data_IF_725067650792
#
_entry.id   IF_725067650792
#
_cell.length_a   1.000
_cell.length_b   1.000
_cell.length_c   1.000
_cell.angle_alpha   90.00
_cell.angle_beta   90.00
_cell.angle_gamma   90.00
#
_symmetry.space_group_name_H-M   'P 1'
#
loop_
_entity.id
_entity.type
_entity.pdbx_description
1 polymer ?
#
# COMPACT_ATOMS: atom_id res chain seq x y z
N UNK A 1 -30.56 -37.65 -10.92
CA UNK A 1 -29.29 -37.36 -10.56
C UNK A 1 -28.88 -35.80 -10.28
N UNK A 2 -28.81 -35.69 -9.06
CA UNK A 2 -28.88 -33.63 -9.06
C UNK A 2 -27.09 -33.36 -8.93
N UNK A 3 -27.05 -32.62 -9.73
CA UNK A 3 -25.57 -32.06 -9.57
C UNK A 3 -24.99 -31.48 -8.25
N UNK A 4 -24.12 -32.52 -7.45
CA UNK A 4 -23.83 -32.39 -6.31
C UNK A 4 -22.29 -31.40 -6.35
N UNK A 5 -21.76 -31.39 -7.56
CA UNK A 5 -20.37 -31.10 -8.47
C UNK A 5 -20.03 -29.81 -8.06
N UNK A 6 -21.45 -28.25 -8.46
CA UNK A 6 -21.59 -27.13 -8.93
C UNK A 6 -21.04 -26.60 -7.51
N UNK A 7 -21.71 -26.69 -6.58
CA UNK A 7 -21.83 -26.48 -5.09
C UNK A 7 -20.43 -26.77 -4.65
N UNK A 8 -19.27 -28.01 -4.78
CA UNK A 8 -18.39 -27.91 -4.37
C UNK A 8 -17.25 -27.36 -5.18
N UNK A 9 -17.23 -26.67 -6.57
CA UNK A 9 -16.67 -26.18 -7.04
C UNK A 9 -16.30 -24.66 -6.61
N UNK A 10 -17.53 -24.35 -6.80
CA UNK A 10 -17.64 -22.77 -6.14
C UNK A 10 -17.12 -22.73 -4.89
N UNK A 11 -17.30 -23.26 -3.82
CA UNK A 11 -16.29 -23.19 -2.16
C UNK A 11 -15.00 -23.26 -2.59
N UNK A 12 -14.21 -24.60 -2.85
CA UNK A 12 -12.83 -24.54 -3.37
C UNK A 12 -12.48 -22.86 -4.22
N UNK A 13 -13.09 -22.69 -4.81
CA UNK A 13 -12.63 -21.55 -5.50
C UNK A 13 -12.34 -20.40 -5.03
N UNK A 14 -13.76 -19.51 -3.83
CA UNK A 14 -13.30 -19.35 -2.95
C UNK A 14 -12.74 -19.05 -1.94
N UNK A 15 -12.27 -20.38 -1.46
CA UNK A 15 -11.17 -20.45 -0.73
C UNK A 15 -9.97 -20.38 -1.21
N UNK A 16 -9.67 -20.35 -2.47
CA UNK A 16 -8.68 -20.32 -2.93
C UNK A 16 -8.06 -18.74 -3.30
N UNK A 17 -9.20 -17.89 -3.78
CA UNK A 17 -9.63 -16.94 -3.82
C UNK A 17 -9.21 -15.91 -2.40
N UNK A 18 -9.40 -16.46 -1.03
CA UNK A 18 -9.43 -15.90 0.39
C UNK A 18 -7.68 -16.36 0.94
N UNK A 19 -6.85 -17.43 -0.07
CA UNK A 19 -5.87 -17.66 -0.15
C UNK A 19 -5.31 -16.56 -0.30
N UNK A 20 -5.62 -16.40 -1.46
CA UNK A 20 -4.76 -15.20 -2.86
C UNK A 20 -4.63 -13.93 -1.90
N UNK A 21 -6.11 -13.44 -1.25
CA UNK A 21 -5.87 -12.37 -0.84
C UNK A 21 -4.97 -12.15 0.46
N UNK A 22 -5.12 -13.33 1.02
CA UNK A 22 -4.65 -13.22 2.68
C UNK A 22 -2.98 -13.05 1.89
N UNK A 23 -2.68 -13.82 1.21
CA UNK A 23 -1.42 -13.75 0.78
C UNK A 23 -0.84 -12.22 0.59
N UNK A 24 -1.61 -11.76 -0.50
CA UNK A 24 -1.29 -10.21 -0.97
C UNK A 24 -1.17 -9.18 0.06
N UNK A 25 -2.32 -9.03 1.20
CA UNK A 25 -2.45 -8.83 2.38
C UNK A 25 -1.00 -8.52 3.51
N UNK A 26 -0.75 -9.70 3.03
CA UNK A 26 0.66 -9.89 4.39
C UNK A 26 2.08 -9.20 3.40
N UNK A 27 2.14 -9.26 2.16
CA UNK A 27 2.86 -8.66 1.00
C UNK A 27 2.27 -7.17 1.49
N UNK A 28 1.39 -7.11 1.70
CA UNK A 28 1.01 -5.28 1.98
C UNK A 28 1.53 -5.16 3.69
N UNK A 29 1.07 -5.54 4.64
CA UNK A 29 1.75 -5.34 5.94
C UNK A 29 3.25 -5.79 5.99
N UNK A 30 3.97 -6.43 5.31
CA UNK A 30 5.63 -6.08 4.85
C UNK A 30 5.93 -5.15 4.19
N UNK A 31 5.80 -4.22 3.60
CA UNK A 31 5.96 -3.34 2.72
C UNK A 31 5.23 -2.10 3.50
N UNK A 32 4.57 -2.23 4.27
CA UNK A 32 3.67 -0.80 5.82
C UNK A 32 5.05 -1.25 6.67
N UNK A 33 5.08 -2.60 7.37
CA UNK A 33 6.29 -2.55 8.19
C UNK A 33 7.44 -1.56 7.63
N UNK A 34 7.89 -2.37 6.37
CA UNK A 34 9.48 -1.85 5.72
C UNK A 34 9.38 -0.42 5.78
N UNK A 35 7.74 0.43 5.42
CA UNK A 35 7.66 2.19 5.15
C UNK A 35 7.75 2.68 6.79
N UNK A 36 7.38 2.23 7.15
CA UNK A 36 7.07 3.14 8.75
C UNK A 36 8.19 2.88 9.56
N UNK A 37 9.14 1.48 9.74
CA UNK A 37 10.55 1.06 10.10
C UNK A 37 11.71 2.12 9.58
N UNK A 38 11.16 3.15 8.53
CA UNK A 38 12.44 3.73 7.77
C UNK A 38 12.79 5.02 9.06
N UNK A 39 13.73 5.41 9.31
CA UNK A 39 14.20 6.52 9.90
C UNK A 39 15.00 7.38 8.91
N UNK A 40 14.71 8.33 8.65
CA UNK A 40 15.99 9.55 7.79
C UNK A 40 15.53 11.11 8.36
N UNK A 41 16.47 11.60 7.56
CA UNK A 41 16.45 12.92 7.82
C UNK A 41 17.36 13.85 6.82
N UNK A 42 16.88 14.72 5.82
CA UNK A 42 18.09 15.49 5.22
C UNK A 42 17.32 16.40 4.55
N UNK A 43 17.86 16.75 3.16
CA UNK A 43 17.57 17.83 2.43
C UNK A 43 17.28 16.94 0.66
N UNK A 44 16.16 17.33 0.28
CA UNK A 44 15.41 16.71 -1.10
C UNK A 44 16.53 17.23 -2.43
N UNK A 45 17.08 16.21 -3.00
CA UNK A 45 18.10 16.89 -3.63
C UNK A 45 17.64 16.17 -4.88
N UNK A 46 16.67 15.48 -4.73
CA UNK A 46 16.24 15.14 -6.61
C UNK A 46 14.90 14.12 -6.27
N UNK A 47 13.45 14.26 -6.94
CA UNK A 47 12.47 13.67 -7.08
C UNK A 47 12.25 12.90 -7.99
N UNK A 48 11.64 11.77 -8.46
CA UNK A 48 11.60 10.93 -9.27
C UNK A 48 10.48 9.40 -9.23
N UNK A 49 9.82 9.66 -10.13
CA UNK A 49 8.43 8.62 -10.16
C UNK A 49 8.72 7.52 -11.12
N UNK A 50 8.41 6.50 -10.71
CA UNK A 50 8.04 5.33 -11.36
C UNK A 50 6.54 4.87 -11.96
N UNK A 51 6.47 4.51 -12.72
CA UNK A 51 5.19 3.62 -13.32
C UNK A 51 5.01 2.66 -12.86
N UNK A 52 4.21 2.29 -11.88
CA UNK A 52 4.16 0.67 -11.50
C UNK A 52 2.99 0.18 -12.13
N UNK A 53 2.63 -1.15 -12.21
CA UNK A 53 1.71 -1.94 -12.56
C UNK A 53 -0.07 -1.58 -12.13
N UNK A 54 0.03 -0.80 -10.33
CA UNK A 54 -1.28 -0.78 -9.75
C UNK A 54 -1.12 0.85 -9.24
N UNK A 55 0.01 1.51 -8.89
CA UNK A 55 -0.06 2.90 -8.94
C UNK A 55 1.33 3.29 -9.21
N UNK A 56 1.81 4.79 -9.79
CA UNK A 56 2.72 5.35 -9.79
C UNK A 56 3.44 5.45 -8.21
N UNK A 57 4.56 5.25 -8.72
CA UNK A 57 5.79 5.36 -7.36
C UNK A 57 6.41 6.59 -7.27
N UNK A 58 6.35 7.06 -5.58
CA UNK A 58 7.04 8.63 -5.55
C UNK A 58 7.99 8.31 -4.83
N UNK A 59 9.37 8.73 -5.57
CA UNK A 59 10.32 9.11 -4.14
C UNK A 59 10.96 10.18 -4.26
N UNK A 60 11.31 10.07 -3.31
CA UNK A 60 12.52 11.66 -2.80
C UNK A 60 13.90 10.55 -2.85
N UNK A 61 14.54 11.65 -3.32
CA UNK A 61 16.18 11.31 -3.03
C UNK A 61 16.39 12.32 -1.76
N UNK A 62 17.44 12.07 -0.88
CA UNK A 62 17.34 12.60 0.48
C UNK A 62 18.80 12.32 0.56
N UNK A 63 20.10 13.48 0.44
CA UNK A 63 20.98 13.78 1.16
C UNK A 63 21.10 13.85 2.87
N UNK A 64 21.57 13.32 3.61
CA UNK A 64 21.63 13.94 5.44
C UNK A 64 22.47 14.75 5.36
N UNK A 65 21.79 15.61 6.35
CA UNK A 65 22.26 16.97 6.42
C UNK A 65 23.34 16.53 7.31
N UNK A 66 24.17 16.94 6.76
CA UNK A 66 25.87 17.91 8.10
C UNK A 66 25.23 18.91 8.19
N UNK A 67 25.47 19.44 9.07
CA UNK A 67 25.11 20.61 9.69
C UNK A 67 25.40 21.67 8.69
N UNK A 68 24.54 22.41 8.72
CA UNK A 68 24.19 23.77 7.79
C UNK A 68 24.79 23.98 6.45
N UNK A 69 24.27 23.14 5.61
CA UNK A 69 24.78 23.31 4.24
C UNK A 69 24.27 24.66 3.82
N UNK A 70 25.70 25.45 3.13
CA UNK A 70 25.18 26.90 2.84
C UNK A 70 24.49 26.73 1.06
N UNK A 71 23.74 28.06 0.80
CA UNK A 71 22.88 27.98 -0.42
C UNK A 71 23.52 27.76 -1.84
N UNK A 72 25.15 28.18 -1.13
CA UNK A 72 25.90 27.64 -2.39
C UNK A 72 26.11 26.21 -2.30
N UNK A 73 26.70 25.61 -1.31
CA UNK A 73 26.54 24.10 -1.00
C UNK A 73 25.74 23.18 -1.60
N UNK A 74 24.60 23.89 -1.69
CA UNK A 74 22.97 23.41 -2.28
C UNK A 74 23.01 23.18 -3.66
N UNK A 75 23.83 24.28 -4.35
CA UNK A 75 23.80 25.00 -5.64
C UNK A 75 24.99 24.23 -6.18
N UNK A 76 25.99 23.89 -5.67
CA UNK A 76 27.25 22.77 -5.87
C UNK A 76 26.53 21.39 -5.80
N UNK A 77 25.61 20.99 -5.10
CA UNK A 77 25.03 19.90 -4.93
C UNK A 77 24.26 19.09 -6.31
N UNK A 78 23.77 20.33 -7.16
CA UNK A 78 23.05 20.05 -8.50
C UNK A 78 23.87 19.82 -9.36
N UNK A 79 24.91 19.98 -9.01
CA UNK A 79 26.36 20.12 -10.36
C UNK A 79 26.97 18.86 -10.79
N UNK A 80 26.80 17.81 -9.72
CA UNK A 80 27.35 16.67 -9.90
C UNK A 80 28.68 16.70 -10.64
N UNK A 81 29.97 16.93 -9.91
CA UNK A 81 31.45 15.87 -9.93
C UNK A 81 31.96 15.70 -8.80
N UNK A 82 31.74 16.52 -7.70
CA UNK A 82 32.33 16.37 -6.15
C UNK A 82 31.86 16.83 -4.76
N UNK A 83 31.14 15.47 -4.42
CA UNK A 83 30.94 15.34 -3.05
C UNK A 83 30.34 14.07 -2.82
N UNK A 84 31.46 13.33 -1.97
CA UNK A 84 31.61 12.18 -1.15
C UNK A 84 30.51 11.91 -0.35
N UNK A 85 29.37 11.87 -0.86
CA UNK A 85 27.68 11.63 0.17
C UNK A 85 26.81 11.13 -0.75
N UNK A 86 26.74 9.79 -0.35
CA UNK A 86 25.47 8.99 -1.47
C UNK A 86 24.10 9.94 -0.81
N UNK A 87 23.21 10.45 -1.88
CA UNK A 87 21.95 10.60 -1.50
C UNK A 87 21.03 8.84 -1.71
N UNK A 88 20.07 8.98 -0.78
CA UNK A 88 19.22 8.12 -0.22
C UNK A 88 18.17 8.22 -0.84
N UNK A 89 17.30 6.99 -1.14
CA UNK A 89 16.17 6.87 -2.37
C UNK A 89 15.14 6.34 -1.43
N UNK A 90 14.32 7.02 -0.94
CA UNK A 90 13.11 7.14 0.25
C UNK A 90 11.72 6.37 -1.37
N UNK A 91 10.79 5.94 -1.10
CA UNK A 91 9.80 5.77 -1.33
C UNK A 91 8.37 6.65 -0.34
N UNK A 92 8.06 7.62 -0.87
CA UNK A 92 6.52 8.09 -0.07
C UNK A 92 5.67 8.25 -0.69
N UNK A 93 4.28 8.34 0.34
CA UNK A 93 3.38 9.02 -0.55
C UNK A 93 3.03 10.21 -1.59
N UNK A 94 2.04 10.26 -2.42
CA UNK A 94 1.57 11.08 -3.33
C UNK A 94 2.04 12.79 -2.47
N UNK A 95 1.33 12.70 -1.88
CA UNK A 95 1.00 14.04 -0.61
C UNK A 95 2.23 14.55 -0.65
N UNK A 96 3.55 13.55 0.38
CA UNK A 96 4.58 14.03 0.76
C UNK A 96 5.54 14.55 -0.59
N UNK A 97 5.41 13.58 -1.91
CA UNK A 97 6.22 13.89 -3.31
C UNK A 97 5.64 15.52 -3.52
N UNK A 98 4.21 16.09 -3.46
CA UNK A 98 3.59 17.08 -3.63
C UNK A 98 4.43 18.50 -3.19
N UNK A 99 4.52 18.30 -1.83
CA UNK A 99 4.42 19.55 -0.71
C UNK A 99 6.18 19.16 -1.05
N UNK A 100 6.84 18.73 -0.83
CA UNK A 100 8.52 18.83 -0.90
C UNK A 100 8.93 18.28 -1.75
N UNK A 101 9.45 20.48 -1.49
CA UNK A 101 10.20 21.31 -2.31
C UNK A 101 11.51 21.22 -2.92
N UNK A 102 12.79 20.96 -4.00
CA UNK A 102 14.00 20.84 -3.69
C UNK A 102 14.39 21.88 -2.83
N UNK A 103 15.25 20.90 -2.37
CA UNK A 103 15.96 21.47 -1.08
C UNK A 103 15.03 21.43 0.24
N UNK A 104 14.06 21.49 0.39
CA UNK A 104 13.60 21.15 1.41
C UNK A 104 13.64 20.28 2.57
N UNK A 105 13.74 20.53 3.63
CA UNK A 105 14.13 19.44 4.60
C UNK A 105 13.50 18.77 4.94
N UNK A 106 13.42 17.07 5.05
CA UNK A 106 12.34 16.67 5.38
C UNK A 106 12.83 15.32 5.87
N UNK A 107 12.19 15.03 6.82
CA UNK A 107 12.73 14.10 7.97
C UNK A 107 11.83 13.39 8.84
N UNK A 108 11.42 11.65 9.26
CA UNK A 108 10.79 10.65 9.05
C UNK A 108 11.31 10.25 10.60
N UNK A 109 10.65 10.03 11.72
CA UNK A 109 11.18 9.37 12.65
C UNK A 109 10.56 7.37 12.89
N UNK A 110 11.30 6.67 13.45
CA UNK A 110 11.30 5.43 13.14
C UNK A 110 9.75 4.66 13.60
N UNK A 111 9.08 3.96 13.16
CA UNK A 111 7.66 3.74 13.21
C UNK A 111 6.82 5.16 13.32
N UNK A 112 7.14 6.08 12.76
CA UNK A 112 6.09 7.64 12.36
C UNK A 112 5.12 7.23 11.43
N UNK A 113 4.24 7.25 11.59
CA UNK A 113 2.88 7.43 10.67
C UNK A 113 3.00 8.84 9.76
N UNK A 114 4.23 9.53 9.76
CA UNK A 114 4.09 11.00 9.64
C UNK A 114 5.80 11.37 9.03
N UNK A 115 5.70 11.89 7.84
CA UNK A 115 6.68 12.55 7.61
C UNK A 115 6.77 13.98 7.40
N UNK A 116 8.27 14.85 8.12
CA UNK A 116 7.72 16.27 8.53
C UNK A 116 8.25 16.33 7.07
N UNK A 117 8.17 17.99 6.42
CA UNK A 117 8.58 18.46 5.38
C UNK A 117 8.23 20.15 5.84
N UNK A 118 9.48 20.43 6.26
CA UNK A 118 9.33 22.40 6.10
C UNK A 118 8.72 22.63 7.04
N UNK A 119 8.96 21.47 8.60
CA UNK A 119 8.35 21.58 9.31
C UNK A 119 6.83 21.43 9.56
N UNK A 120 5.98 20.92 9.08
CA UNK A 120 4.77 20.05 8.33
C UNK A 120 4.59 18.65 8.42
N UNK A 121 3.50 18.27 9.08
CA UNK A 121 3.65 16.71 8.89
C UNK A 121 2.62 16.49 7.81
N UNK A 122 3.21 15.29 7.15
CA UNK A 122 2.28 14.95 6.13
C UNK A 122 2.21 13.07 5.95
N UNK A 123 1.44 12.38 5.52
CA UNK A 123 1.12 11.08 6.34
C UNK A 123 2.13 10.38 5.21
N UNK A 124 2.80 9.47 5.85
CA UNK A 124 3.60 8.12 5.48
C UNK A 124 2.67 7.47 4.24
N UNK A 125 3.47 6.47 3.38
CA UNK A 125 2.79 5.69 2.58
C UNK A 125 2.86 4.71 3.22
N UNK A 126 3.28 4.08 4.22
CA UNK A 126 3.16 3.10 4.97
C UNK A 126 2.13 2.74 5.94
N UNK A 127 1.35 4.10 6.19
CA UNK A 127 -0.09 4.00 7.02
C UNK A 127 -0.83 3.33 6.00
N UNK A 128 -1.13 3.72 4.41
CA UNK A 128 -1.88 3.34 3.40
C UNK A 128 -1.68 2.07 3.01
N UNK A 129 -0.48 1.39 3.16
CA UNK A 129 -0.22 -0.22 3.25
C UNK A 129 -0.67 -1.21 4.51
N UNK A 130 -0.86 -0.32 5.61
CA UNK A 130 -1.49 -0.95 6.67
C UNK A 130 -2.66 -1.09 6.51
N UNK A 131 -3.68 0.33 6.21
CA UNK A 131 -4.98 0.10 6.86
C UNK A 131 -5.34 -1.02 5.38
N UNK A 132 -4.72 -1.16 3.87
CA UNK A 132 -5.22 -1.44 2.59
C UNK A 132 -4.69 -3.45 3.24
N UNK A 133 -3.80 -3.65 3.70
CA UNK A 133 -2.89 -4.81 4.33
C UNK A 133 -4.24 -5.48 5.49
N UNK A 134 -4.71 -4.83 6.11
CA UNK A 134 -5.64 -5.28 7.24
C UNK A 134 -7.32 -5.47 6.86
N UNK A 135 -7.49 -4.50 5.90
CA UNK A 135 -8.66 -4.41 5.21
C UNK A 135 -8.77 -6.07 4.82
N UNK A 136 -7.46 -6.09 3.69
CA UNK A 136 -7.41 -7.37 2.83
C UNK A 136 -7.97 -8.25 4.08
N UNK A 137 -7.25 -8.86 5.26
CA UNK A 137 -7.02 -10.30 5.80
C UNK A 137 -8.55 -9.95 6.67
N UNK A 138 -9.34 -8.68 6.94
CA UNK A 138 -10.59 -8.64 7.59
C UNK A 138 -11.23 -9.45 6.25
N UNK A 139 -11.57 -9.43 5.00
CA UNK A 139 -12.29 -9.45 3.93
C UNK A 139 -11.97 -11.24 3.77
N UNK A 140 -10.44 -11.81 3.73
CA UNK A 140 -10.14 -13.03 3.76
C UNK A 140 -10.62 -13.70 4.58
N UNK A 141 -10.68 -13.25 6.02
CA UNK A 141 -11.12 -13.91 6.95
C UNK A 141 -12.75 -14.21 6.72
N UNK A 142 -13.64 -12.91 6.38
CA UNK A 142 -14.76 -12.97 6.49
C UNK A 142 -15.45 -14.09 4.98
N UNK A 143 -14.63 -14.12 3.58
CA UNK A 143 -14.89 -14.77 2.67
C UNK A 143 -15.14 -16.72 3.65
N UNK A 144 -13.50 -16.63 4.32
CA UNK A 144 -13.37 -18.14 4.24
C UNK A 144 -14.57 -18.43 5.48
N UNK A 145 -15.22 -17.71 6.44
CA UNK A 145 -15.73 -18.23 7.52
C UNK A 145 -17.31 -18.41 6.71
N UNK A 146 -17.73 -17.37 5.26
CA UNK A 146 -18.68 -17.85 4.69
C UNK A 146 -18.80 -19.29 4.24
N UNK A 147 -17.39 -19.76 3.70
CA UNK A 147 -17.43 -20.97 3.19
C UNK A 147 -17.76 -22.29 4.20
N UNK A 148 -17.44 -21.72 5.55
CA UNK A 148 -17.60 -22.38 6.74
C UNK A 148 -19.00 -22.83 7.23
N UNK A 149 -19.75 -21.51 7.83
CA UNK A 149 -20.75 -21.50 8.08
C UNK A 149 -22.08 -21.36 7.06
N UNK A 150 -22.37 -23.08 6.70
CA UNK A 150 -23.69 -23.62 5.57
C UNK A 150 -24.52 -24.07 6.07
N UNK A 151 -24.87 -23.92 7.24
CA UNK A 151 -26.35 -24.88 8.03
C UNK A 151 -26.98 -23.53 7.65
N UNK A 152 -27.00 -22.70 7.25
CA UNK A 152 -28.53 -22.03 6.92
C UNK A 152 -29.06 -22.63 5.60
N UNK A 153 -30.53 -22.84 5.86
CA UNK A 153 -30.89 -24.05 4.84
C UNK A 153 -31.02 -23.08 3.31
N UNK A 154 -30.63 -23.61 2.26
CA UNK A 154 -31.27 -23.14 0.75
C UNK A 154 -32.40 -22.16 1.60
N UNK A 155 -32.62 -20.99 1.36
CA UNK A 155 -33.76 -19.87 0.89
C UNK A 155 -33.71 -19.83 -0.95
N UNK A 156 -33.79 -21.09 -1.32
CA UNK A 156 -34.06 -20.66 -2.66
C UNK A 156 -35.49 -21.79 -2.61
N UNK A 157 -36.60 -21.04 -2.04
CA UNK A 157 -37.65 -21.82 -2.55
C UNK A 157 -37.95 -21.34 -4.28
N UNK A 158 -37.83 -22.76 -5.01
CA UNK A 158 -38.40 -22.49 -6.46
C UNK A 158 -39.88 -21.88 -6.00
N UNK A 159 -39.92 -20.56 -6.58
CA UNK A 159 -41.57 -19.93 -7.17
C UNK A 159 -41.32 -20.73 -8.65
N UNK A 160 -42.58 -22.08 -8.25
CA UNK A 160 -43.17 -22.84 -9.02
C UNK A 160 -43.67 -21.63 -10.51
N UNK A 161 -43.57 -20.67 -11.18
CA UNK A 161 -43.55 -20.38 -11.95
C UNK A 161 -44.86 -20.65 -12.40
N UNK A 162 -46.34 -20.69 -12.18
CA UNK A 162 -47.46 -21.00 -12.70
C UNK A 162 -47.04 -20.21 -14.14
N UNK A 163 -46.76 -20.77 -15.12
CA UNK A 163 -47.46 -20.49 -16.54
C UNK A 163 -48.41 -20.99 -16.83
N UNK A 164 -49.12 -19.42 -17.27
CA UNK A 164 -51.00 -19.90 -17.51
C UNK A 164 -50.95 -20.37 -18.83
N UNK A 165 -51.34 -21.43 -18.97
CA UNK A 165 -51.50 -22.15 -20.50
C UNK A 165 -50.70 -22.99 -21.10
N UNK A 166 -50.28 -23.93 -20.37
CA UNK A 166 -49.61 -25.53 -20.18
C UNK A 166 -50.82 -26.30 -20.27
N UNK A 167 -51.75 -26.57 -20.69
CA UNK A 167 -52.57 -27.90 -20.89
C UNK A 167 -52.65 -29.12 -22.18
#
# INVERSE_FOLDING_TARGET
MINLNLNRSGKIKTRIFALILLMLSCSMLISAYRSLGREFSGVVVKRTTSPGITSTQYYLHIRPAGENLSRNEVIAALTETESDRPSHRYGVSAIVYEQAQLFEQVSKSSFSFFIAVGGENYLDLGLLWLLMGLAGIIISIVMHFQTINRRREPKYQSEDIDIPGLE
#
